data_IF_745840059861
#
_entry.id   IF_745840059861
#
_cell.length_a   1.000
_cell.length_b   1.000
_cell.length_c   1.000
_cell.angle_alpha   90.00
_cell.angle_beta   90.00
_cell.angle_gamma   90.00
#
_symmetry.space_group_name_H-M   'P 1'
#
loop_
_entity.id
_entity.type
_entity.pdbx_description
1 polymer ?
#
# COMPACT_ATOMS: atom_id res chain seq x y z
N UNK A 1 -52.73 -12.89 -69.04
CA UNK A 1 -52.06 -11.11 -68.82
C UNK A 1 -52.13 -11.09 -67.33
N UNK A 2 -50.53 -11.30 -66.90
CA UNK A 2 -50.29 -11.35 -65.67
C UNK A 2 -49.59 -10.57 -65.32
N UNK A 3 -49.58 -9.55 -64.42
CA UNK A 3 -48.83 -7.71 -63.60
C UNK A 3 -48.53 -8.31 -62.89
N UNK A 4 -46.34 -8.56 -63.08
CA UNK A 4 -45.64 -8.83 -62.22
C UNK A 4 -45.38 -7.08 -60.98
N UNK A 5 -46.45 -7.55 -60.09
CA UNK A 5 -45.49 -5.98 -59.10
C UNK A 5 -43.91 -6.54 -57.98
N UNK A 6 -43.12 -6.53 -58.65
CA UNK A 6 -41.77 -5.81 -57.66
C UNK A 6 -42.39 -5.39 -56.95
N UNK A 7 -42.62 -5.77 -55.60
CA UNK A 7 -42.02 -4.90 -54.25
C UNK A 7 -40.53 -5.33 -53.47
N UNK A 8 -39.97 -3.70 -54.31
CA UNK A 8 -38.64 -3.29 -53.94
C UNK A 8 -39.03 -3.57 -51.97
N UNK A 9 -38.35 -4.13 -51.53
CA UNK A 9 -38.31 -3.53 -49.79
C UNK A 9 -37.11 -3.21 -50.00
N UNK A 10 -36.70 -1.71 -50.01
CA UNK A 10 -35.85 -0.60 -49.31
C UNK A 10 -35.20 -1.32 -47.93
N UNK A 11 -34.61 -2.05 -47.48
CA UNK A 11 -33.90 -2.28 -46.23
C UNK A 11 -33.22 -1.22 -45.37
N UNK A 12 -33.20 -0.32 -45.13
CA UNK A 12 -33.01 0.76 -44.45
C UNK A 12 -32.05 0.26 -42.68
N UNK A 13 -30.99 -0.09 -43.63
CA UNK A 13 -30.15 -0.45 -42.53
C UNK A 13 -29.49 0.95 -41.77
N UNK A 14 -30.13 1.32 -40.17
CA UNK A 14 -29.59 2.31 -39.72
C UNK A 14 -28.91 1.70 -38.78
N UNK A 15 -27.57 1.91 -39.00
CA UNK A 15 -26.40 1.62 -38.83
C UNK A 15 -26.59 2.75 -37.15
N UNK A 16 -27.04 2.50 -35.89
CA UNK A 16 -26.49 2.82 -35.17
C UNK A 16 -25.38 2.79 -34.96
N UNK A 17 -24.50 4.26 -34.51
CA UNK A 17 -23.09 3.68 -34.21
C UNK A 17 -23.10 4.19 -32.81
N UNK A 18 -23.16 3.19 -31.96
CA UNK A 18 -23.30 2.89 -30.59
C UNK A 18 -21.84 4.00 -30.05
N UNK A 19 -21.83 4.90 -30.16
CA UNK A 19 -20.79 6.04 -30.09
C UNK A 19 -20.64 5.21 -28.51
N UNK A 20 -19.36 4.85 -28.45
CA UNK A 20 -18.79 3.66 -27.21
C UNK A 20 -18.75 4.70 -26.30
N UNK A 21 -19.22 5.49 -25.29
CA UNK A 21 -18.47 6.45 -24.65
C UNK A 21 -17.35 6.27 -23.96
N UNK A 22 -16.41 7.12 -24.35
CA UNK A 22 -15.19 6.73 -23.84
C UNK A 22 -14.96 7.25 -22.56
N UNK A 23 -14.47 6.64 -21.53
CA UNK A 23 -13.93 7.03 -20.16
C UNK A 23 -12.94 7.88 -20.14
N UNK A 24 -12.44 8.98 -19.76
CA UNK A 24 -11.60 10.29 -20.13
C UNK A 24 -11.12 10.92 -19.28
N UNK A 25 -10.16 11.54 -18.84
CA UNK A 25 -9.30 12.68 -18.22
C UNK A 25 -9.34 14.22 -19.43
N UNK A 26 -10.02 14.92 -18.41
CA UNK A 26 -10.12 16.09 -20.04
C UNK A 26 -9.68 17.33 -18.66
N UNK A 27 -8.55 18.30 -19.04
CA UNK A 27 -8.21 19.55 -18.52
C UNK A 27 -8.65 20.67 -18.99
N UNK A 28 -9.19 21.74 -18.61
CA UNK A 28 -9.81 22.72 -18.69
C UNK A 28 -8.99 23.95 -18.39
N UNK A 29 -7.84 24.59 -18.72
CA UNK A 29 -7.35 25.50 -18.15
C UNK A 29 -6.48 24.84 -16.63
N UNK A 30 -6.44 25.23 -15.54
CA UNK A 30 -6.14 24.84 -14.18
C UNK A 30 -6.48 23.17 -13.55
N UNK A 31 -8.36 22.64 -14.13
CA UNK A 31 -9.16 22.15 -13.72
C UNK A 31 -8.71 20.87 -14.54
N UNK A 32 -9.13 20.27 -13.69
CA UNK A 32 -9.17 18.50 -14.11
C UNK A 32 -10.31 17.85 -13.61
N UNK A 33 -11.46 16.92 -15.23
CA UNK A 33 -12.36 16.50 -15.02
C UNK A 33 -12.24 14.83 -15.28
N UNK A 34 -12.94 14.44 -15.01
CA UNK A 34 -13.19 12.84 -15.74
C UNK A 34 -14.77 13.28 -16.30
N UNK A 35 -14.44 12.28 -17.54
CA UNK A 35 -15.19 12.26 -18.49
C UNK A 35 -16.17 10.68 -18.13
N UNK A 36 -17.18 10.73 -17.80
CA UNK A 36 -17.85 9.12 -17.22
C UNK A 36 -19.26 8.95 -18.39
N UNK A 37 -19.17 7.91 -19.27
CA UNK A 37 -20.30 8.01 -20.18
C UNK A 37 -20.42 9.60 -20.95
N UNK A 38 -21.82 10.29 -20.68
CA UNK A 38 -22.15 11.98 -21.23
C UNK A 38 -22.03 12.51 -20.02
N UNK A 39 -21.61 12.46 -18.62
CA UNK A 39 -21.16 13.11 -17.48
C UNK A 39 -19.72 13.91 -17.23
N UNK A 40 -19.49 14.99 -16.94
CA UNK A 40 -18.89 15.61 -17.16
C UNK A 40 -18.27 15.55 -15.30
N UNK A 41 -17.25 15.28 -14.54
CA UNK A 41 -17.21 15.19 -13.38
C UNK A 41 -15.89 16.34 -12.92
N UNK A 42 -15.98 17.31 -11.96
CA UNK A 42 -14.82 18.29 -11.69
C UNK A 42 -14.29 17.40 -10.63
N UNK A 43 -12.83 17.06 -10.71
CA UNK A 43 -11.92 16.58 -9.60
C UNK A 43 -11.42 17.54 -8.78
N UNK A 44 -10.41 18.29 -9.45
CA UNK A 44 -9.73 19.14 -8.55
C UNK A 44 -9.00 20.19 -9.87
N UNK A 45 -8.29 21.47 -8.91
CA UNK A 45 -8.13 22.49 -9.66
C UNK A 45 -6.15 22.16 -9.46
N UNK A 46 -5.42 21.94 -10.27
CA UNK A 46 -3.92 22.12 -10.47
C UNK A 46 -3.54 22.92 -11.82
N UNK A 47 -2.47 23.38 -11.61
CA UNK A 47 -1.80 24.17 -12.57
C UNK A 47 -0.45 23.53 -13.10
N UNK A 48 -0.07 22.61 -12.06
CA UNK A 48 1.15 22.55 -12.45
C UNK A 48 1.04 20.66 -12.89
N UNK A 49 -0.89 20.02 -12.93
CA UNK A 49 -0.61 18.89 -13.18
C UNK A 49 -0.28 18.45 -14.44
N UNK A 50 0.21 17.31 -14.58
CA UNK A 50 0.68 16.88 -15.69
C UNK A 50 -0.14 15.90 -16.60
N UNK A 51 -0.88 16.20 -17.26
CA UNK A 51 -2.18 15.68 -17.74
C UNK A 51 -1.78 14.38 -19.14
N UNK A 52 -2.09 13.55 -18.42
CA UNK A 52 -2.32 12.08 -19.37
C UNK A 52 -3.73 11.95 -19.60
N UNK A 53 -4.52 11.84 -20.29
CA UNK A 53 -5.72 11.81 -20.30
C UNK A 53 -6.03 10.31 -20.45
N UNK A 54 -4.85 9.12 -19.99
CA UNK A 54 -5.33 7.73 -20.06
C UNK A 54 -4.59 7.25 -18.81
N UNK A 55 -3.98 8.70 -17.57
CA UNK A 55 -3.51 8.22 -16.57
C UNK A 55 -4.30 7.90 -15.44
N UNK A 56 -5.63 6.81 -15.64
CA UNK A 56 -6.50 7.09 -14.51
C UNK A 56 -7.13 4.90 -14.32
N UNK A 57 -7.53 4.35 -13.18
CA UNK A 57 -8.32 3.24 -13.30
C UNK A 57 -9.50 3.94 -12.69
N UNK A 58 -10.85 2.68 -12.77
CA UNK A 58 -11.91 2.78 -11.83
C UNK A 58 -12.27 1.61 -10.98
N UNK A 59 -11.92 1.28 -10.23
CA UNK A 59 -12.38 0.42 -9.11
C UNK A 59 -12.94 0.10 -8.46
N UNK A 60 -13.79 -1.14 -7.92
CA UNK A 60 -14.25 -1.44 -6.62
C UNK A 60 -14.05 -1.55 -5.44
N UNK A 61 -13.86 -0.44 -4.72
CA UNK A 61 -13.34 -1.10 -2.98
C UNK A 61 -13.81 -1.71 -2.48
N UNK A 62 -15.36 -1.71 -2.40
CA UNK A 62 -16.30 -2.02 -1.51
C UNK A 62 -17.20 -3.01 -2.22
N UNK A 63 -18.06 -3.32 -1.14
CA UNK A 63 -19.19 -4.50 -1.59
C UNK A 63 -20.21 -3.74 -2.53
N UNK A 64 -20.25 -2.71 -1.77
CA UNK A 64 -21.85 -1.79 -2.65
C UNK A 64 -21.54 -1.12 -3.68
N UNK A 65 -22.01 -0.94 -4.80
CA UNK A 65 -22.07 -0.61 -6.21
C UNK A 65 -20.77 0.60 -6.38
N UNK A 66 -20.58 1.34 -5.16
CA UNK A 66 -19.44 2.03 -5.45
C UNK A 66 -18.56 1.91 -6.23
N UNK A 67 -18.07 3.19 -7.32
CA UNK A 67 -16.71 3.88 -8.13
C UNK A 67 -15.59 4.27 -7.96
N UNK A 68 -14.50 3.75 -7.61
CA UNK A 68 -13.38 5.05 -7.34
C UNK A 68 -13.12 5.09 -8.45
N UNK A 69 -12.35 6.31 -8.62
CA UNK A 69 -11.73 6.66 -10.24
C UNK A 69 -9.81 6.89 -9.04
N UNK A 70 -8.88 6.38 -9.59
CA UNK A 70 -7.55 6.74 -9.02
C UNK A 70 -7.11 7.74 -10.49
N UNK A 71 -6.57 8.49 -9.92
CA UNK A 71 -6.04 9.15 -10.91
C UNK A 71 -4.59 9.39 -10.17
N UNK A 72 -3.76 9.01 -11.30
CA UNK A 72 -2.18 9.03 -11.12
C UNK A 72 -1.86 10.72 -11.27
N UNK A 73 -1.58 11.11 -10.23
CA UNK A 73 -1.32 12.48 -9.89
C UNK A 73 0.02 13.43 -9.75
N UNK A 74 1.09 13.02 -11.00
CA UNK A 74 2.45 13.91 -11.02
C UNK A 74 2.54 15.34 -10.95
N UNK A 75 3.09 15.66 -10.17
CA UNK A 75 3.51 17.08 -10.16
C UNK A 75 4.77 17.68 -11.40
N UNK A 76 5.50 17.10 -11.85
CA UNK A 76 6.33 16.78 -12.59
C UNK A 76 6.69 16.15 -14.08
N UNK A 77 5.67 15.59 -14.71
CA UNK A 77 5.36 14.51 -15.40
C UNK A 77 6.07 13.21 -15.26
N UNK A 78 6.80 13.24 -14.11
CA UNK A 78 7.68 11.75 -13.51
C UNK A 78 6.26 10.91 -13.04
N UNK A 79 6.03 9.62 -13.57
CA UNK A 79 5.16 8.89 -12.80
C UNK A 79 5.49 8.27 -11.65
N UNK A 80 5.20 9.25 -10.61
CA UNK A 80 5.84 8.98 -9.06
C UNK A 80 4.42 7.50 -8.47
N UNK A 81 3.56 7.21 -9.19
CA UNK A 81 2.83 6.69 -8.74
C UNK A 81 2.11 7.10 -7.45
N UNK A 82 2.37 8.51 -7.32
CA UNK A 82 0.75 8.58 -6.13
C UNK A 82 -0.67 9.21 -7.15
N UNK A 83 -1.09 8.89 -6.84
CA UNK A 83 -2.48 8.39 -6.95
C UNK A 83 -3.57 9.28 -5.80
N UNK A 84 -4.39 10.53 -6.86
CA UNK A 84 -5.78 10.81 -5.80
C UNK A 84 -6.87 10.40 -6.46
N UNK A 85 -7.32 9.75 -5.21
CA UNK A 85 -8.64 8.78 -5.39
C UNK A 85 -10.02 9.86 -5.06
N UNK A 86 -10.97 9.20 -5.75
CA UNK A 86 -11.98 10.24 -5.76
C UNK A 86 -13.26 8.78 -5.65
N UNK A 87 -14.11 8.68 -4.79
CA UNK A 87 -15.89 8.28 -5.09
C UNK A 87 -16.31 8.65 -6.55
N UNK A 88 -17.25 8.33 -7.45
CA UNK A 88 -17.89 8.95 -8.25
C UNK A 88 -18.83 8.33 -8.33
N UNK A 89 -19.61 7.81 -7.69
CA UNK A 89 -20.76 7.11 -7.30
C UNK A 89 -21.73 7.98 -7.31
N UNK A 90 -22.19 8.93 -7.66
CA UNK A 90 -23.02 10.03 -7.63
C UNK A 90 -22.86 10.92 -8.75
N UNK A 91 -22.28 11.05 -9.38
CA UNK A 91 -21.89 11.96 -10.55
C UNK A 91 -21.31 13.20 -10.07
N UNK A 92 -20.82 13.10 -9.39
CA UNK A 92 -20.06 14.24 -8.33
C UNK A 92 -18.39 13.33 -7.65
N UNK A 93 -17.26 13.65 -8.05
CA UNK A 93 -16.22 13.58 -7.30
C UNK A 93 -16.33 13.63 -5.85
N UNK A 94 -16.26 12.89 -4.96
CA UNK A 94 -15.84 13.01 -3.47
C UNK A 94 -14.36 12.18 -3.47
N UNK A 95 -13.26 13.38 -2.73
CA UNK A 95 -12.35 12.54 -2.31
C UNK A 95 -11.83 11.58 -1.07
N UNK A 96 -11.37 10.66 -1.53
CA UNK A 96 -11.05 9.05 -0.73
C UNK A 96 -10.40 9.62 0.15
N UNK A 97 -11.13 9.11 1.73
CA UNK A 97 -10.23 9.77 2.95
C UNK A 97 -8.76 9.12 3.15
N UNK A 98 -8.33 8.16 2.50
CA UNK A 98 -7.03 7.89 2.12
C UNK A 98 -6.38 8.18 1.44
N UNK A 99 -6.64 9.09 0.35
CA UNK A 99 -5.92 10.16 -1.13
C UNK A 99 -5.35 10.83 0.10
N UNK A 100 -4.12 11.29 -0.43
CA UNK A 100 -2.98 10.09 -1.88
C UNK A 100 -2.90 8.99 -1.19
N UNK A 101 -2.28 8.16 -2.16
CA UNK A 101 -1.48 6.42 -1.58
C UNK A 101 -0.75 6.67 -3.28
N UNK A 102 0.53 6.06 -2.63
CA UNK A 102 1.44 5.69 -3.42
C UNK A 102 1.28 3.96 -4.04
N UNK A 103 1.59 3.81 -5.31
CA UNK A 103 1.37 2.97 -6.34
C UNK A 103 0.45 1.97 -5.26
N UNK A 104 -1.15 1.89 -5.67
CA UNK A 104 -2.10 1.20 -4.62
C UNK A 104 -2.22 0.31 -6.20
N UNK A 105 -2.63 -0.97 -4.80
CA UNK A 105 -3.15 -2.01 -5.44
C UNK A 105 -4.15 -2.69 -4.54
N UNK A 106 -5.60 -2.78 -5.26
CA UNK A 106 -6.50 -3.01 -5.27
C UNK A 106 -6.72 -4.36 -4.99
N UNK A 107 -6.79 -5.21 -4.06
CA UNK A 107 -7.57 -6.69 -4.08
C UNK A 107 -8.54 -7.02 -3.58
N UNK A 108 -9.86 -7.11 -4.12
CA UNK A 108 -10.80 -6.96 -4.23
C UNK A 108 -11.18 -8.21 -3.20
N UNK A 109 -10.49 -9.94 -3.34
CA UNK A 109 -11.32 -10.59 -3.27
C UNK A 109 -10.71 -10.76 -1.53
N UNK A 110 -9.71 -10.40 -1.19
CA UNK A 110 -9.50 -9.69 0.09
C UNK A 110 -9.86 -8.40 0.76
N UNK A 111 -10.20 -7.81 0.17
CA UNK A 111 -11.16 -6.43 0.59
C UNK A 111 -9.64 -5.87 1.26
N UNK A 112 -8.96 -5.34 0.20
CA UNK A 112 -7.26 -4.48 0.86
C UNK A 112 -6.81 -3.77 -0.30
N UNK A 113 -6.34 -3.10 0.50
CA UNK A 113 -5.49 -1.86 -0.48
C UNK A 113 -3.76 -1.72 -0.03
N UNK A 114 -3.19 -2.05 -0.93
CA UNK A 114 -1.66 -2.19 -0.66
C UNK A 114 -1.18 -1.09 -0.98
N UNK A 115 -0.31 -0.45 -0.43
CA UNK A 115 0.64 0.70 -0.95
C UNK A 115 1.84 0.78 -0.91
N UNK A 116 2.54 1.10 -1.90
CA UNK A 116 4.21 0.93 -1.56
C UNK A 116 5.17 2.28 -2.10
N UNK A 117 5.41 2.74 -0.90
CA UNK A 117 6.05 3.51 -0.98
C UNK A 117 8.09 3.75 -0.76
N UNK A 118 8.78 4.56 -0.89
CA UNK A 118 10.25 5.12 -0.68
C UNK A 118 9.94 6.01 0.12
N UNK A 119 11.22 6.43 1.37
CA UNK A 119 11.51 7.58 2.26
C UNK A 119 12.56 7.71 2.20
N UNK A 120 13.48 8.39 1.25
CA UNK A 120 14.94 8.34 1.40
C UNK A 120 15.24 6.60 0.72
N UNK A 121 16.34 6.17 1.28
CA UNK A 121 16.51 4.78 1.00
C UNK A 121 15.90 3.80 1.52
N UNK A 122 14.43 4.19 2.00
CA UNK A 122 13.99 3.05 2.66
C UNK A 122 12.37 2.67 2.28
N UNK A 123 12.09 1.11 1.89
CA UNK A 123 10.87 1.08 1.11
C UNK A 123 9.92 0.53 2.33
N UNK A 124 8.55 0.89 1.83
CA UNK A 124 7.28 0.84 3.54
C UNK A 124 6.52 -0.30 2.03
N UNK A 125 5.50 -0.66 2.61
CA UNK A 125 4.63 -1.51 2.32
C UNK A 125 3.08 -0.85 3.35
N UNK A 126 2.23 -0.58 3.11
CA UNK A 126 1.08 -0.63 4.13
C UNK A 126 0.37 -1.18 3.40
N UNK A 127 -0.82 -2.20 4.41
CA UNK A 127 -1.72 -3.10 4.12
C UNK A 127 -3.20 -2.42 4.42
N UNK A 128 -4.00 -1.69 3.96
CA UNK A 128 -4.96 -1.64 4.66
C UNK A 128 -6.42 -2.68 4.17
N UNK A 129 -7.29 -2.53 5.10
CA UNK A 129 -8.26 -3.75 4.98
C UNK A 129 -9.63 -3.05 5.40
N UNK A 130 -10.43 -3.98 4.50
CA UNK A 130 -12.06 -2.67 5.04
C UNK A 130 -12.74 -3.38 5.91
N UNK A 131 -13.42 -2.72 6.76
CA UNK A 131 -13.93 -3.17 8.19
C UNK A 131 -15.07 -2.15 8.07
N UNK A 132 -15.98 -2.73 8.65
CA UNK A 132 -17.35 -1.88 8.05
C UNK A 132 -17.32 -0.11 7.35
N UNK A 133 -17.13 -1.08 6.22
CA UNK A 133 -17.92 -0.15 5.31
C UNK A 133 -16.28 0.91 5.31
N UNK A 134 -14.89 1.18 5.89
CA UNK A 134 -13.90 1.81 5.75
C UNK A 134 -12.94 0.92 5.54
N UNK A 135 -11.46 1.74 5.37
CA UNK A 135 -10.35 0.79 5.36
C UNK A 135 -9.34 1.40 6.70
N UNK A 136 -8.81 0.72 7.44
CA UNK A 136 -7.98 0.54 8.12
C UNK A 136 -6.78 -0.03 8.43
N UNK A 137 -5.22 0.74 8.58
CA UNK A 137 -4.19 0.40 8.64
C UNK A 137 -4.20 -1.09 9.16
N UNK A 138 -3.74 -2.29 8.60
CA UNK A 138 -3.44 -3.71 9.30
C UNK A 138 -2.21 -3.99 9.79
N UNK A 139 -1.34 -3.45 8.62
CA UNK A 139 0.20 -3.72 8.50
C UNK A 139 0.89 -2.88 7.71
N UNK A 140 1.90 -2.18 8.59
CA UNK A 140 3.38 -1.50 7.57
C UNK A 140 4.44 -2.36 7.84
N UNK A 141 5.01 -2.90 6.58
CA UNK A 141 6.19 -3.12 6.32
C UNK A 141 7.41 -2.08 6.26
N UNK A 142 8.26 -2.18 6.90
CA UNK A 142 9.31 -1.00 6.85
C UNK A 142 11.00 -1.64 6.09
N UNK A 143 11.48 -1.84 5.13
CA UNK A 143 12.57 -2.44 4.83
C UNK A 143 13.66 -1.94 5.81
N UNK A 144 14.56 -2.34 6.69
CA UNK A 144 15.33 -2.18 7.66
C UNK A 144 16.95 -3.01 6.51
N UNK A 145 17.07 -3.74 6.24
CA UNK A 145 18.16 -4.55 5.28
C UNK A 145 17.87 -5.48 4.25
N UNK A 146 18.30 -5.96 3.27
CA UNK A 146 18.32 -6.54 2.03
C UNK A 146 17.49 -7.41 1.95
N UNK A 147 16.99 -8.18 3.44
CA UNK A 147 16.59 -9.29 3.21
C UNK A 147 15.36 -8.76 4.78
N UNK A 148 16.05 -7.98 5.22
CA UNK A 148 14.69 -7.69 6.64
C UNK A 148 13.66 -6.48 7.32
N UNK A 149 13.11 -7.06 7.16
CA UNK A 149 11.44 -6.10 7.15
C UNK A 149 11.11 -6.15 8.47
N UNK A 150 11.22 -5.09 9.20
CA UNK A 150 9.55 -4.68 10.25
C UNK A 150 8.58 -4.45 9.89
N UNK A 151 7.90 -5.31 10.62
CA UNK A 151 6.52 -5.42 10.24
C UNK A 151 5.45 -4.82 11.56
N UNK A 152 5.16 -3.73 11.85
CA UNK A 152 4.13 -3.02 12.71
C UNK A 152 2.75 -3.42 12.21
N UNK A 153 1.70 -4.45 13.18
CA UNK A 153 1.03 -4.84 13.10
C UNK A 153 0.12 -4.08 13.88
N UNK A 154 -1.40 -3.47 13.25
CA UNK A 154 -2.22 -2.54 14.15
C UNK A 154 -3.40 -3.28 14.73
N UNK A 155 -3.25 -3.19 15.50
CA UNK A 155 -4.68 -3.83 16.54
C UNK A 155 -4.91 -2.73 17.17
N UNK A 156 -6.52 -3.14 17.75
CA UNK A 156 -7.40 -2.43 18.59
C UNK A 156 -6.75 -2.07 19.94
N UNK A 157 -5.70 -3.08 20.60
CA UNK A 157 -5.07 -2.21 22.04
C UNK A 157 -4.03 -1.75 21.91
N UNK A 158 -2.64 -2.56 21.59
CA UNK A 158 -1.46 -1.76 20.79
C UNK A 158 -1.05 -2.48 19.40
N UNK A 159 0.13 -1.51 18.86
CA UNK A 159 0.76 -2.19 17.90
C UNK A 159 1.25 -3.85 18.29
N UNK A 160 1.42 -4.29 17.46
CA UNK A 160 2.40 -5.55 18.20
C UNK A 160 3.79 -5.42 16.77
N UNK A 161 4.75 -6.09 16.70
CA UNK A 161 6.07 -6.08 15.94
C UNK A 161 6.50 -7.40 15.83
N UNK A 162 7.04 -7.38 14.40
CA UNK A 162 7.81 -8.53 13.79
C UNK A 162 8.82 -8.75 13.30
N UNK A 163 9.91 -9.47 13.14
CA UNK A 163 10.51 -9.13 12.01
C UNK A 163 10.48 -10.04 10.98
N UNK A 164 10.31 -10.07 9.64
CA UNK A 164 9.92 -11.10 8.35
C UNK A 164 11.08 -10.88 6.96
N UNK A 165 11.31 -11.88 6.51
CA UNK A 165 12.11 -12.21 5.43
C UNK A 165 11.24 -11.48 4.35
N UNK A 166 11.97 -11.36 2.82
CA UNK A 166 11.29 -11.04 2.16
C UNK A 166 10.12 -11.60 1.44
N UNK A 167 9.85 -13.24 2.25
CA UNK A 167 8.93 -14.23 1.76
C UNK A 167 7.93 -13.41 2.77
N UNK A 168 7.66 -12.48 3.56
CA UNK A 168 6.99 -12.22 4.31
C UNK A 168 7.09 -13.47 5.99
N UNK A 169 7.46 -14.38 5.95
CA UNK A 169 7.58 -15.57 7.06
C UNK A 169 8.22 -14.37 8.43
N UNK A 170 7.88 -14.64 9.15
CA UNK A 170 8.08 -14.35 10.54
C UNK A 170 9.79 -15.10 10.78
N UNK A 171 10.66 -14.64 11.25
CA UNK A 171 11.84 -14.43 11.10
C UNK A 171 11.80 -14.81 13.12
N UNK A 172 12.91 -16.34 13.13
CA UNK A 172 12.60 -16.86 14.72
C UNK A 172 13.95 -16.66 15.17
N UNK A 173 14.92 -16.55 14.30
CA UNK A 173 16.25 -16.67 14.63
C UNK A 173 16.92 -15.63 14.32
N UNK A 174 18.13 -15.06 14.31
CA UNK A 174 18.67 -13.94 13.71
C UNK A 174 19.89 -13.72 14.83
N UNK A 175 20.62 -13.93 13.48
CA UNK A 175 22.22 -13.31 13.64
C UNK A 175 22.63 -11.93 14.43
N UNK A 176 23.56 -11.98 15.38
CA UNK A 176 24.38 -10.77 15.58
C UNK A 176 25.46 -10.31 14.59
N UNK A 177 25.38 -9.41 13.87
CA UNK A 177 25.97 -7.65 13.44
C UNK A 177 27.24 -7.24 13.97
N UNK A 178 26.48 -6.71 15.04
CA UNK A 178 27.82 -6.11 16.03
C UNK A 178 28.54 -6.81 16.30
N UNK A 179 29.95 -6.43 17.07
CA UNK A 179 31.30 -6.81 17.09
C UNK A 179 31.14 -6.81 18.33
N UNK A 180 30.09 -6.71 19.30
CA UNK A 180 29.30 -6.95 20.30
C UNK A 180 27.85 -5.86 20.59
N UNK A 181 26.91 -7.15 21.04
CA UNK A 181 25.72 -6.98 21.44
C UNK A 181 25.49 -7.14 22.93
N UNK A 182 24.63 -5.80 23.31
CA UNK A 182 24.48 -6.24 25.29
C UNK A 182 22.98 -6.95 24.84
N UNK A 183 22.75 -7.30 26.09
CA UNK A 183 21.52 -7.59 27.00
C UNK A 183 21.28 -6.53 27.54
N UNK A 184 19.83 -6.36 27.28
CA UNK A 184 19.21 -5.34 28.32
C UNK A 184 17.90 -5.96 29.70
N UNK A 185 18.27 -5.80 30.42
CA UNK A 185 17.18 -6.35 31.44
C UNK A 185 15.63 -5.87 31.02
N UNK A 186 14.51 -6.53 31.85
CA UNK A 186 13.14 -6.20 31.72
C UNK A 186 12.92 -4.54 32.05
N UNK A 187 13.46 -3.53 32.53
CA UNK A 187 13.90 -2.31 32.77
C UNK A 187 14.57 -2.02 31.53
N UNK A 188 14.93 -2.04 30.72
CA UNK A 188 15.70 -2.00 29.69
C UNK A 188 17.07 -1.10 29.99
N UNK A 189 17.63 -1.66 31.18
CA UNK A 189 18.64 -1.17 31.72
C UNK A 189 19.98 -2.33 31.18
N UNK A 190 20.83 -2.02 30.84
CA UNK A 190 21.99 -2.19 30.08
C UNK A 190 22.99 -3.39 31.60
N UNK A 191 22.84 -4.62 31.02
CA UNK A 191 23.62 -5.52 31.78
C UNK A 191 24.93 -5.71 31.47
N UNK A 192 25.61 -6.18 32.21
CA UNK A 192 27.01 -6.80 31.82
C UNK A 192 27.52 -8.24 30.73
N UNK A 193 26.25 -8.96 30.84
CA UNK A 193 25.88 -9.77 29.36
C UNK A 193 26.00 -9.06 28.29
N UNK A 194 26.77 -10.04 27.11
CA UNK A 194 26.31 -9.71 25.81
C UNK A 194 26.79 -11.23 24.81
N UNK A 195 26.31 -10.54 23.76
CA UNK A 195 27.18 -12.02 22.37
C UNK A 195 27.43 -11.17 21.85
N UNK A 196 28.22 -11.96 20.36
CA UNK A 196 28.86 -11.00 19.42
C UNK A 196 28.72 -11.54 18.33
N UNK A 197 29.60 -10.89 17.19
CA UNK A 197 29.05 -11.37 15.36
C UNK A 197 29.09 -12.71 15.93
N UNK A 198 28.05 -13.30 14.53
CA UNK A 198 27.85 -14.42 14.44
C UNK A 198 27.26 -14.79 15.31
N UNK A 199 27.43 -14.95 16.68
CA UNK A 199 26.08 -15.67 17.41
C UNK A 199 24.91 -15.41 16.98
N UNK A 200 24.04 -16.78 16.63
CA UNK A 200 22.83 -16.70 16.46
C UNK A 200 21.56 -16.80 17.55
N UNK A 201 20.53 -15.53 17.62
CA UNK A 201 19.77 -15.92 19.07
C UNK A 201 18.54 -16.17 18.69
N UNK A 202 17.57 -16.92 19.68
CA UNK A 202 16.22 -17.03 19.10
C UNK A 202 15.41 -16.40 19.15
N UNK A 203 14.50 -14.96 18.66
CA UNK A 203 13.46 -14.13 18.79
C UNK A 203 12.36 -14.68 19.72
N UNK A 204 11.72 -13.89 20.44
CA UNK A 204 10.97 -14.26 21.17
C UNK A 204 9.69 -13.38 20.98
N UNK A 205 10.08 -11.86 21.16
CA UNK A 205 8.90 -10.81 20.65
C UNK A 205 9.56 -9.61 20.22
N UNK A 206 9.28 -8.44 20.27
CA UNK A 206 9.71 -7.16 19.81
C UNK A 206 9.01 -6.23 20.91
N UNK A 207 9.33 -5.03 21.06
CA UNK A 207 9.30 -4.55 21.75
C UNK A 207 9.53 -2.55 21.23
N UNK A 208 8.76 -1.49 21.49
CA UNK A 208 9.35 -0.42 20.90
C UNK A 208 9.18 0.93 21.95
N UNK A 209 10.29 1.11 22.67
CA UNK A 209 10.42 2.33 23.75
C UNK A 209 11.46 2.98 22.78
N UNK A 210 10.71 4.91 23.05
CA UNK A 210 11.56 5.99 23.43
C UNK A 210 12.08 5.61 21.60
N UNK A 211 11.42 5.68 20.72
CA UNK A 211 11.78 5.10 19.01
C UNK A 211 13.04 4.38 18.63
N UNK A 212 13.32 3.28 19.91
CA UNK A 212 14.27 2.43 19.64
C UNK A 212 13.04 1.03 19.43
N UNK A 213 13.68 -0.24 18.57
CA UNK A 213 13.15 -1.62 18.85
C UNK A 213 14.17 -2.09 19.49
N UNK A 214 13.78 -2.89 20.49
CA UNK A 214 14.51 -3.70 21.32
C UNK A 214 13.58 -5.24 21.00
N UNK A 215 14.09 -6.05 20.92
CA UNK A 215 14.26 -7.46 20.30
C UNK A 215 14.65 -8.80 21.64
N UNK A 216 13.53 -9.18 22.37
CA UNK A 216 13.18 -10.13 23.65
C UNK A 216 14.06 -11.20 22.33
N UNK A 217 15.30 -11.79 23.27
CA UNK A 217 15.83 -12.93 22.93
C UNK A 217 16.38 -14.10 24.16
N UNK A 218 16.31 -15.30 23.07
CA UNK A 218 17.28 -16.47 24.13
C UNK A 218 18.25 -16.91 23.48
N UNK A 219 19.43 -16.78 24.07
CA UNK A 219 20.55 -16.93 23.67
C UNK A 219 21.44 -18.35 24.65
N UNK A 220 21.68 -19.63 23.64
CA UNK A 220 22.47 -20.72 24.05
C UNK A 220 23.60 -20.42 24.16
N UNK A 221 23.90 -20.36 25.30
CA UNK A 221 25.53 -20.16 25.58
C UNK A 221 26.28 -21.67 25.64
N UNK A 222 27.57 -21.93 25.81
CA UNK A 222 28.14 -23.30 26.01
C UNK A 222 27.49 -23.74 27.41
N UNK A 223 27.04 -22.95 28.85
CA UNK A 223 26.94 -23.76 29.66
C UNK A 223 25.24 -22.92 30.01
N UNK A 224 25.04 -21.67 30.31
CA UNK A 224 24.10 -21.02 30.42
C UNK A 224 22.95 -20.67 29.17
N UNK A 225 21.81 -20.93 30.10
CA UNK A 225 20.84 -20.33 29.11
C UNK A 225 20.63 -19.05 28.91
N UNK A 226 20.94 -17.31 28.40
CA UNK A 226 20.56 -15.86 28.34
C UNK A 226 19.28 -15.55 27.84
N UNK A 227 18.83 -14.89 28.73
CA UNK A 227 17.34 -14.26 28.22
C UNK A 227 17.65 -12.80 28.63
N UNK A 228 17.18 -11.76 27.84
CA UNK A 228 17.06 -10.63 27.65
C UNK A 228 16.75 -9.62 26.11
N UNK A 229 17.08 -8.00 26.43
CA UNK A 229 16.72 -7.25 25.11
C UNK A 229 17.77 -7.09 24.87
N UNK A 230 17.95 -7.47 23.16
CA UNK A 230 19.49 -6.30 22.86
C UNK A 230 17.99 -5.97 21.73
N UNK A 231 19.31 -4.54 21.40
CA UNK A 231 19.02 -3.34 20.32
C UNK A 231 18.71 -4.40 18.83
N UNK A 232 17.81 -4.12 18.06
CA UNK A 232 17.29 -4.14 16.45
C UNK A 232 19.19 -3.74 15.98
N UNK A 233 19.25 -2.60 16.08
CA UNK A 233 20.90 -2.11 15.10
C UNK A 233 21.73 -2.85 15.56
N UNK A 234 21.69 -3.93 16.85
CA UNK A 234 22.84 -4.93 16.57
C UNK A 234 22.53 -6.19 15.62
N UNK A 235 21.49 -6.07 15.06
CA UNK A 235 21.64 -7.36 14.16
C UNK A 235 21.47 -6.41 12.22
N UNK A 236 21.80 -5.41 12.39
CA UNK A 236 21.90 -4.72 10.95
C UNK A 236 23.05 -4.62 10.95
N UNK A 237 23.62 -4.98 9.35
CA UNK A 237 24.75 -4.24 8.76
C UNK A 237 24.70 -2.82 9.03
N UNK A 238 25.93 -2.35 9.25
CA UNK A 238 26.43 -0.50 9.28
C UNK A 238 27.07 -0.61 7.73
#
# INVERSE_FOLDING_TARGET
>A
MGSNNKLVLLLLLIYSTASCASNELIKENTKIFFKYGNTKIFLFTDSNYCFDKDAFSVEKLTNDNKKYLFVNHTDDCNPSGKYEIFDISENKAKKFYLSPLYDPEVNSNKKQIIERFKDGAVSYTRIYVLKNSKYYLLEELKTLDNNLNLSTVYSSKSPAFYLKDDSNQIIKNLEISSSKAYFFDESLKKTRSYVVGGDVVKIINLIKKNNLIYVKVEFQGKSNLTKGYIKLEDFLYK
#
